data_IF_028180875360
#
_entry.id   IF_028180875360
#
_cell.length_a   1.000
_cell.length_b   1.000
_cell.length_c   1.000
_cell.angle_alpha   90.00
_cell.angle_beta   90.00
_cell.angle_gamma   90.00
#
_symmetry.space_group_name_H-M   'P 1'
#
loop_
_entity.id
_entity.type
_entity.pdbx_description
1 polymer ?
#
# COMPACT_ATOMS: atom_id res chain seq x y z
N UNK A 1 70.94 69.57 67.58
CA UNK A 1 70.23 70.19 67.26
C UNK A 1 69.04 69.08 66.31
N UNK A 2 67.84 68.46 66.98
CA UNK A 2 67.40 67.59 65.68
C UNK A 2 66.34 68.25 66.60
N UNK A 3 64.61 68.80 65.70
CA UNK A 3 63.89 69.54 65.86
C UNK A 3 62.83 68.21 65.72
N UNK A 4 62.04 67.86 66.88
CA UNK A 4 60.86 66.91 66.81
C UNK A 4 59.66 67.09 66.79
N UNK A 5 58.93 67.44 65.34
CA UNK A 5 57.94 67.18 64.69
C UNK A 5 56.60 66.39 65.37
N UNK A 6 55.95 67.10 66.09
CA UNK A 6 54.39 65.80 65.91
C UNK A 6 53.56 66.24 65.10
N UNK A 7 52.71 64.99 64.99
CA UNK A 7 51.74 65.11 63.57
C UNK A 7 50.58 64.75 65.05
N UNK A 8 49.40 65.31 64.69
CA UNK A 8 48.25 64.79 65.31
C UNK A 8 47.43 63.63 63.90
N UNK A 9 46.89 63.04 64.61
CA UNK A 9 46.65 62.01 63.92
C UNK A 9 45.12 62.46 63.93
N UNK A 10 44.19 62.81 63.05
CA UNK A 10 42.88 62.64 62.80
C UNK A 10 41.66 61.95 62.13
N UNK A 11 41.43 61.09 63.01
CA UNK A 11 40.85 59.78 62.93
C UNK A 11 39.00 60.58 62.33
N UNK A 12 38.67 60.45 60.68
CA UNK A 12 37.81 60.30 60.38
C UNK A 12 37.15 58.80 60.26
N UNK A 13 35.93 59.23 60.97
CA UNK A 13 34.85 57.96 61.22
C UNK A 13 34.21 57.75 59.71
N UNK A 14 34.41 57.30 58.82
CA UNK A 14 33.93 56.56 57.27
C UNK A 14 32.76 55.90 57.85
N UNK A 15 31.26 56.28 57.86
CA UNK A 15 30.14 55.83 57.96
C UNK A 15 29.48 55.17 56.25
N UNK A 16 30.38 53.57 55.99
CA UNK A 16 30.15 53.30 55.00
C UNK A 16 28.28 52.79 54.90
N UNK A 17 27.75 53.43 54.03
CA UNK A 17 26.63 53.04 53.99
C UNK A 17 26.76 51.79 52.92
N UNK A 18 26.19 50.70 53.29
CA UNK A 18 26.11 49.20 52.51
C UNK A 18 25.27 49.73 51.57
N UNK A 19 24.92 50.05 50.12
CA UNK A 19 24.00 50.25 49.57
C UNK A 19 24.07 48.63 48.88
N UNK A 20 22.88 48.23 49.24
CA UNK A 20 22.66 46.61 49.02
C UNK A 20 22.09 46.55 47.21
N UNK A 21 23.34 46.31 46.62
CA UNK A 21 22.74 46.04 45.16
C UNK A 21 22.31 44.98 44.76
N UNK A 22 20.57 45.41 44.86
CA UNK A 22 19.92 44.52 44.06
C UNK A 22 20.23 44.32 42.72
N UNK A 23 21.20 43.01 42.37
CA UNK A 23 21.33 42.46 41.16
C UNK A 23 20.40 42.28 40.25
N UNK A 24 19.82 42.91 39.22
CA UNK A 24 18.36 42.40 38.43
C UNK A 24 18.44 41.09 38.31
N UNK A 25 17.70 40.25 39.14
CA UNK A 25 17.48 38.94 39.19
C UNK A 25 16.89 38.71 37.78
N UNK A 26 17.68 38.23 37.05
CA UNK A 26 17.50 38.20 35.48
C UNK A 26 15.88 36.85 35.41
N UNK A 27 15.02 37.40 35.26
CA UNK A 27 13.92 36.73 35.44
C UNK A 27 13.73 35.96 33.82
N UNK A 28 14.36 34.41 33.77
CA UNK A 28 14.26 33.61 33.10
C UNK A 28 13.22 33.90 32.59
N UNK A 29 12.68 34.03 31.21
CA UNK A 29 10.78 33.75 30.71
C UNK A 29 10.54 32.82 30.52
N UNK A 30 10.00 32.31 30.53
CA UNK A 30 8.78 31.02 30.37
C UNK A 30 9.01 30.51 29.18
N UNK A 31 9.49 29.71 28.09
CA UNK A 31 9.42 29.23 27.23
C UNK A 31 8.49 28.15 26.40
N UNK A 32 7.75 28.31 25.74
CA UNK A 32 7.37 26.69 25.10
C UNK A 32 7.45 26.41 24.01
N UNK A 33 7.48 25.05 24.06
CA UNK A 33 7.87 24.52 23.18
C UNK A 33 7.12 23.52 23.04
N UNK A 34 6.70 23.08 21.11
CA UNK A 34 6.00 21.86 20.65
C UNK A 34 6.79 21.56 19.73
N UNK A 35 6.81 19.70 19.45
CA UNK A 35 7.33 19.15 18.23
C UNK A 35 6.07 18.29 17.16
N UNK A 36 6.75 18.73 16.26
CA UNK A 36 5.53 17.64 15.08
C UNK A 36 5.63 16.37 15.72
N UNK A 37 4.19 15.55 14.88
CA UNK A 37 4.11 14.46 15.40
C UNK A 37 3.48 13.79 14.27
N UNK A 38 3.48 12.40 14.50
CA UNK A 38 2.97 11.65 13.74
C UNK A 38 2.20 10.13 14.01
N UNK A 39 1.28 10.27 13.41
CA UNK A 39 0.70 9.11 13.53
C UNK A 39 -0.22 7.77 12.13
N UNK A 40 -0.04 6.69 12.32
CA UNK A 40 -0.85 5.86 11.06
C UNK A 40 -2.13 6.61 10.89
N UNK A 41 -2.82 6.76 10.02
CA UNK A 41 -4.60 6.99 9.94
C UNK A 41 -4.88 5.26 10.40
N UNK A 42 -6.24 5.04 10.70
CA UNK A 42 -6.90 4.31 11.48
C UNK A 42 -8.21 4.60 10.58
N UNK A 43 -9.24 3.53 10.86
CA UNK A 43 -10.56 3.13 10.26
C UNK A 43 -11.35 3.77 11.64
N UNK A 44 -10.66 4.29 13.04
CA UNK A 44 -11.70 4.68 13.87
C UNK A 44 -11.09 6.22 14.44
N UNK A 45 -11.56 6.78 14.80
CA UNK A 45 -11.16 8.44 14.59
C UNK A 45 -10.15 8.22 15.93
N UNK A 46 -9.14 8.89 15.87
CA UNK A 46 -7.46 9.18 16.63
C UNK A 46 -7.81 10.45 16.93
N UNK A 47 -7.08 10.62 18.07
CA UNK A 47 -6.65 12.18 18.55
C UNK A 47 -4.95 12.39 18.68
N UNK A 48 -4.36 13.18 17.61
CA UNK A 48 -3.46 13.46 17.66
C UNK A 48 -2.87 14.47 18.83
N UNK A 49 -2.09 14.46 20.06
CA UNK A 49 -1.72 15.04 20.90
C UNK A 49 -0.82 15.95 21.09
N UNK A 50 -1.08 17.26 20.59
CA UNK A 50 0.35 18.15 20.34
C UNK A 50 0.07 18.38 22.30
N UNK A 51 1.59 17.70 22.83
CA UNK A 51 2.03 18.28 24.00
C UNK A 51 2.95 19.82 23.69
N UNK A 52 2.70 20.34 24.48
CA UNK A 52 3.20 21.92 24.54
C UNK A 52 3.98 22.11 25.93
N UNK A 53 4.72 22.19 25.89
CA UNK A 53 5.77 22.03 26.90
C UNK A 53 6.54 23.42 27.92
N UNK A 54 6.52 23.76 28.87
CA UNK A 54 6.80 25.02 29.67
C UNK A 54 8.11 24.57 30.28
N UNK A 55 9.40 25.75 29.86
CA UNK A 55 10.62 25.71 30.47
C UNK A 55 11.00 26.72 30.45
N UNK A 56 11.53 27.33 31.72
CA UNK A 56 11.14 26.95 33.30
C UNK A 56 9.74 27.20 33.18
N UNK A 57 9.00 26.62 34.48
CA UNK A 57 7.91 26.81 35.05
C UNK A 57 7.17 28.15 35.23
N UNK A 58 6.19 28.99 34.52
CA UNK A 58 5.63 30.18 35.13
C UNK A 58 4.87 29.87 36.22
N UNK A 59 5.58 30.87 37.33
CA UNK A 59 4.46 31.68 38.73
C UNK A 59 3.24 32.31 38.03
N UNK A 60 2.99 32.23 36.81
CA UNK A 60 1.46 32.97 36.43
C UNK A 60 0.84 32.31 35.11
N UNK A 61 -0.03 31.79 35.22
CA UNK A 61 -1.27 30.99 34.14
C UNK A 61 -0.57 32.00 33.20
N UNK A 62 -0.24 30.75 32.22
CA UNK A 62 0.29 31.13 30.47
C UNK A 62 -1.25 30.79 29.81
N UNK A 63 -1.61 32.02 28.66
CA UNK A 63 -2.46 31.75 27.92
C UNK A 63 -2.02 31.89 26.33
N UNK A 64 -2.33 31.41 25.60
CA UNK A 64 -1.75 31.48 24.04
C UNK A 64 -2.95 31.29 22.85
N UNK A 65 -3.33 31.81 22.11
CA UNK A 65 -3.95 31.22 20.56
C UNK A 65 -3.48 30.57 20.19
N UNK A 66 -4.66 29.17 19.24
CA UNK A 66 -3.91 27.61 18.91
C UNK A 66 -5.07 27.82 17.38
N UNK A 67 -4.76 27.07 16.49
CA UNK A 67 -5.85 27.25 15.38
C UNK A 67 -5.04 26.24 14.74
N UNK A 68 -5.80 25.23 13.79
CA UNK A 68 -5.27 23.98 12.38
C UNK A 68 -5.68 24.89 11.73
N UNK A 69 -4.39 24.55 10.80
CA UNK A 69 -4.50 24.93 8.96
C UNK A 69 -4.21 23.67 8.34
N UNK A 70 -5.19 23.87 7.30
CA UNK A 70 -4.50 22.66 6.35
C UNK A 70 -3.58 23.01 5.49
N UNK A 71 -3.21 21.65 4.95
CA UNK A 71 -2.46 21.33 3.96
C UNK A 71 -2.08 20.27 3.06
N UNK A 72 -2.13 19.49 3.12
CA UNK A 72 -2.13 18.00 1.89
C UNK A 72 -3.60 17.28 3.14
N UNK A 73 -3.79 17.35 4.28
CA UNK A 73 -4.92 16.80 5.07
C UNK A 73 -5.80 18.26 4.91
N UNK A 74 -7.29 18.19 4.98
CA UNK A 74 -8.38 19.21 4.84
C UNK A 74 -9.17 18.39 5.84
N UNK A 75 -9.52 20.12 6.56
CA UNK A 75 -10.57 19.84 8.06
C UNK A 75 -11.52 19.63 7.34
N UNK A 76 -12.18 18.98 8.09
CA UNK A 76 -13.63 18.16 7.83
C UNK A 76 -13.94 17.04 7.20
N UNK A 77 -12.26 16.57 6.39
CA UNK A 77 -11.97 15.09 5.75
C UNK A 77 -11.20 14.66 6.25
N UNK A 78 -10.45 15.21 6.92
CA UNK A 78 -9.11 14.83 7.43
C UNK A 78 -9.01 14.47 8.65
N UNK A 79 -9.24 15.75 9.18
CA UNK A 79 -9.59 16.33 10.67
C UNK A 79 -10.56 17.08 11.29
N UNK A 80 -10.53 17.16 12.07
CA UNK A 80 -11.74 18.39 12.73
C UNK A 80 -10.68 19.68 13.30
N UNK A 81 -11.24 20.89 12.31
CA UNK A 81 -10.72 22.24 12.42
C UNK A 81 -10.58 22.42 14.14
N UNK A 82 -9.45 22.80 14.39
CA UNK A 82 -9.52 23.69 15.91
C UNK A 82 -9.25 25.13 16.17
N UNK A 83 -9.94 25.57 16.66
CA UNK A 83 -9.32 27.23 17.45
C UNK A 83 -9.16 27.25 18.68
N UNK A 84 -8.88 27.92 18.99
CA UNK A 84 -9.17 28.68 20.54
C UNK A 84 -8.23 29.26 21.73
N UNK A 85 -8.18 29.10 22.49
CA UNK A 85 -7.25 29.84 23.84
C UNK A 85 -6.58 28.78 24.64
N UNK A 86 -5.64 27.92 24.64
CA UNK A 86 -5.17 27.21 25.58
C UNK A 86 -4.94 27.97 26.71
N UNK A 87 -5.17 27.82 28.04
CA UNK A 87 -4.73 27.99 29.86
C UNK A 87 -3.96 27.07 30.36
N UNK A 88 -2.89 27.43 30.41
CA UNK A 88 -1.51 26.74 31.47
C UNK A 88 -1.79 27.11 32.48
N UNK A 89 -1.99 26.81 33.49
CA UNK A 89 -1.98 26.92 35.21
C UNK A 89 -0.66 27.46 35.39
N UNK A 90 -0.14 28.26 36.45
CA UNK A 90 0.60 28.51 36.99
C UNK A 90 1.27 26.99 37.75
N UNK A 91 2.53 27.19 37.60
CA UNK A 91 3.52 25.81 37.93
C UNK A 91 3.75 24.86 36.86
N UNK A 92 2.87 24.86 35.94
CA UNK A 92 2.94 23.84 34.97
C UNK A 92 3.31 23.20 34.02
N UNK A 93 4.11 22.12 34.11
CA UNK A 93 5.58 21.68 32.86
C UNK A 93 4.70 21.51 31.68
N UNK A 94 3.17 21.23 31.32
CA UNK A 94 2.72 20.70 29.87
C UNK A 94 1.76 21.57 29.97
N UNK A 95 0.73 21.36 29.00
CA UNK A 95 -0.86 21.01 28.52
C UNK A 95 -0.88 20.52 27.09
N UNK A 96 -1.84 20.06 26.86
CA UNK A 96 -2.33 19.30 25.56
C UNK A 96 -3.09 20.04 24.97
N UNK A 97 -3.00 19.73 23.36
CA UNK A 97 -4.08 20.72 22.51
C UNK A 97 -4.48 18.75 21.60
N UNK A 98 -5.01 18.41 21.76
CA UNK A 98 -5.67 17.13 20.72
C UNK A 98 -6.55 17.56 19.58
N UNK A 99 -5.95 17.19 18.49
CA UNK A 99 -6.79 17.31 16.99
C UNK A 99 -7.25 15.98 16.71
N UNK A 100 -8.62 15.56 16.41
CA UNK A 100 -9.11 14.46 16.24
C UNK A 100 -8.81 14.68 14.61
N UNK A 101 -8.34 13.35 14.20
CA UNK A 101 -8.10 13.00 12.60
C UNK A 101 -9.64 12.11 12.62
N UNK A 102 -9.84 12.45 11.83
CA UNK A 102 -11.36 11.48 11.45
C UNK A 102 -10.63 10.01 10.49
N UNK A 103 -11.60 8.80 10.88
CA UNK A 103 -11.25 7.82 10.30
C UNK A 103 -11.81 7.51 8.93
N UNK A 104 -10.84 6.69 7.92
CA UNK A 104 -11.05 6.92 6.57
C UNK A 104 -10.01 5.58 6.71
N UNK A 105 -10.95 4.35 5.59
CA UNK A 105 -10.64 3.56 5.04
C UNK A 105 -9.75 3.35 3.99
N UNK A 106 -10.24 4.67 3.25
CA UNK A 106 -9.03 4.86 1.75
C UNK A 106 -7.58 4.39 2.06
N UNK A 107 -7.05 4.06 0.90
CA UNK A 107 -5.33 3.94 0.99
C UNK A 107 -5.03 5.55 0.09
N UNK A 108 -4.34 5.92 0.98
CA UNK A 108 -3.75 7.74 0.73
C UNK A 108 -2.33 8.00 1.24
N UNK A 109 -1.78 8.68 0.56
CA UNK A 109 -0.16 9.22 1.02
C UNK A 109 -0.41 9.57 1.96
N UNK A 110 0.68 9.55 2.54
CA UNK A 110 0.90 10.99 3.81
C UNK A 110 0.12 11.93 3.37
N UNK A 111 -0.56 12.51 4.88
CA UNK A 111 -1.12 13.96 4.67
C UNK A 111 -0.76 14.86 5.96
N UNK A 112 -0.73 15.95 5.20
CA UNK A 112 0.02 16.46 6.59
C UNK A 112 -1.27 18.15 6.65
N UNK A 113 -1.45 18.88 8.11
CA UNK A 113 -1.90 19.51 8.02
C UNK A 113 -0.76 20.53 9.47
N UNK A 114 -1.21 21.52 10.00
CA UNK A 114 -0.75 22.31 10.73
C UNK A 114 -0.99 22.78 12.33
N UNK A 115 -0.61 22.68 13.29
CA UNK A 115 -1.08 23.52 14.30
C UNK A 115 0.20 24.65 14.42
N UNK A 116 -0.87 26.15 15.01
CA UNK A 116 -0.26 27.03 14.25
C UNK A 116 -0.69 27.89 16.28
N UNK A 117 0.42 28.19 16.95
CA UNK A 117 0.38 28.61 18.09
C UNK A 117 0.72 30.25 17.97
N UNK A 118 -0.16 30.78 18.77
CA UNK A 118 0.56 32.68 18.38
C UNK A 118 -0.08 33.08 19.91
N UNK A 119 0.54 34.18 19.94
CA UNK A 119 -0.34 35.44 21.05
C UNK A 119 0.22 34.82 22.46
N UNK A 120 1.14 34.42 22.89
CA UNK A 120 1.61 33.87 24.08
C UNK A 120 1.69 35.55 25.29
N UNK A 121 1.08 35.05 26.14
CA UNK A 121 0.87 35.86 27.17
C UNK A 121 1.82 35.02 28.70
N UNK A 122 2.75 35.87 29.40
CA UNK A 122 3.22 35.03 30.69
C UNK A 122 4.62 34.54 29.85
N UNK A 123 4.84 33.83 28.83
CA UNK A 123 5.76 33.25 28.05
C UNK A 123 6.16 33.24 26.60
N UNK A 124 7.42 32.76 26.15
CA UNK A 124 7.24 33.09 24.63
C UNK A 124 7.42 31.65 24.03
N UNK A 125 7.15 31.77 22.38
CA UNK A 125 7.48 30.81 22.12
C UNK A 125 8.77 30.27 21.78
N UNK A 126 9.19 29.06 21.22
CA UNK A 126 10.32 28.56 20.86
C UNK A 126 10.05 28.36 19.82
N UNK A 127 10.81 28.91 18.65
CA UNK A 127 10.73 28.85 17.13
C UNK A 127 9.74 29.65 16.68
N UNK A 128 8.95 29.75 15.66
CA UNK A 128 7.81 30.27 14.93
C UNK A 128 6.13 29.97 15.27
N UNK A 129 6.21 28.97 16.43
CA UNK A 129 4.80 28.52 16.83
C UNK A 129 4.25 27.40 15.84
N UNK A 130 4.74 27.10 14.78
CA UNK A 130 4.04 26.59 13.74
C UNK A 130 4.85 24.74 13.78
N UNK A 131 4.08 23.74 13.99
CA UNK A 131 4.20 22.78 13.94
C UNK A 131 3.51 21.62 12.75
N UNK A 132 3.67 20.63 12.86
CA UNK A 132 3.39 19.76 11.80
C UNK A 132 2.81 18.32 12.29
N UNK A 133 1.50 17.81 12.11
CA UNK A 133 1.00 16.85 12.46
C UNK A 133 0.64 15.68 10.92
N UNK A 134 1.40 14.62 11.12
CA UNK A 134 1.77 14.20 9.84
C UNK A 134 0.97 12.95 10.25
N UNK A 135 -0.33 12.25 8.83
CA UNK A 135 -0.91 11.52 9.31
C UNK A 135 -0.92 10.20 8.17
N UNK A 136 0.01 9.68 8.67
CA UNK A 136 0.91 8.78 7.81
C UNK A 136 -0.01 7.86 7.00
N UNK A 137 -0.41 7.30 5.87
CA UNK A 137 -0.22 5.96 5.84
C UNK A 137 -0.63 4.86 6.32
N UNK A 138 -1.09 4.06 5.59
CA UNK A 138 -0.87 2.49 6.79
C UNK A 138 -0.37 1.34 6.01
N UNK A 139 0.83 2.11 5.17
CA UNK A 139 1.82 1.21 4.42
C UNK A 139 0.56 0.76 3.22
N UNK A 140 -0.28 0.73 2.93
CA UNK A 140 -0.82 0.09 1.58
C UNK A 140 -1.49 1.07 0.87
N UNK A 141 -1.41 2.25 0.70
CA UNK A 141 -1.21 3.38 -0.37
C UNK A 141 0.06 2.80 -1.58
N UNK A 142 -0.63 2.84 -3.04
CA UNK A 142 0.31 2.70 -3.84
C UNK A 142 0.51 3.76 -4.68
N UNK A 143 0.88 4.22 -5.15
CA UNK A 143 0.77 5.32 -6.24
C UNK A 143 1.15 4.44 -7.75
N UNK A 144 -0.11 4.25 -8.60
CA UNK A 144 -0.01 3.63 -9.48
C UNK A 144 0.46 4.33 -10.66
N UNK A 145 1.25 3.94 -11.68
CA UNK A 145 1.22 4.98 -13.01
C UNK A 145 0.32 4.54 -13.85
N UNK A 146 -0.64 4.56 -14.39
CA UNK A 146 -1.65 3.41 -15.29
C UNK A 146 -0.51 3.80 -17.01
N UNK A 147 0.23 4.04 -17.63
CA UNK A 147 0.94 3.94 -18.74
C UNK A 147 1.04 2.64 -19.04
N UNK A 148 0.93 2.52 -20.28
CA UNK A 148 0.89 1.45 -20.81
C UNK A 148 -0.33 1.54 -21.77
N UNK A 149 -0.08 0.06 -22.36
CA UNK A 149 -1.19 -0.45 -23.43
C UNK A 149 -2.60 -0.72 -23.11
N UNK A 150 -3.39 0.50 -23.96
CA UNK A 150 -4.81 -0.22 -23.65
C UNK A 150 -5.66 -0.49 -24.59
N UNK A 151 -6.20 -1.61 -24.56
CA UNK A 151 -6.94 -2.18 -25.41
C UNK A 151 -8.40 -2.04 -25.82
N UNK A 152 -8.94 -1.82 -27.47
CA UNK A 152 -10.20 -1.11 -27.66
C UNK A 152 -11.16 -1.59 -26.46
N UNK A 153 -12.23 -0.94 -26.31
CA UNK A 153 -13.57 -0.78 -24.94
C UNK A 153 -14.42 -1.76 -26.13
N UNK A 154 -14.29 -1.86 -27.41
CA UNK A 154 -15.47 -2.23 -27.71
C UNK A 154 -14.57 -3.38 -29.43
N UNK A 155 -15.87 -4.45 -29.25
CA UNK A 155 -15.01 -5.27 -30.95
C UNK A 155 -16.23 -5.73 -31.68
N UNK A 156 -16.15 -5.54 -32.93
CA UNK A 156 -17.17 -5.45 -34.02
C UNK A 156 -17.53 -7.30 -33.46
N UNK A 157 -19.07 -7.42 -33.55
CA UNK A 157 -20.11 -8.18 -33.15
C UNK A 157 -19.69 -9.10 -31.90
N UNK A 158 -19.14 -7.94 -31.11
CA UNK A 158 -19.32 -8.77 -28.78
C UNK A 158 -19.58 -7.42 -28.65
N UNK A 159 -20.53 -7.99 -27.48
CA UNK A 159 -20.48 -6.98 -26.47
C UNK A 159 -19.95 -6.96 -24.83
N UNK A 160 -19.47 -5.84 -24.62
CA UNK A 160 -19.49 -6.40 -22.86
C UNK A 160 -20.62 -6.69 -22.12
N UNK A 161 -20.13 -7.70 -21.78
CA UNK A 161 -21.33 -8.91 -21.25
C UNK A 161 -20.44 -8.45 -19.64
N UNK A 162 -19.59 -8.69 -19.13
CA UNK A 162 -19.16 -8.57 -17.89
C UNK A 162 -17.96 -7.65 -17.38
N UNK A 163 -17.53 -7.19 -16.45
CA UNK A 163 -16.46 -6.46 -16.13
C UNK A 163 -16.42 -6.39 -14.76
N UNK A 164 -14.75 -6.15 -14.36
CA UNK A 164 -14.24 -5.31 -13.19
C UNK A 164 -13.09 -4.38 -13.25
N UNK A 165 -13.35 -3.25 -13.05
CA UNK A 165 -12.89 -2.26 -13.42
C UNK A 165 -12.25 -1.83 -11.55
N UNK A 166 -12.37 -2.76 -10.26
CA UNK A 166 -12.17 -2.29 -9.32
C UNK A 166 -12.49 -1.23 -8.89
N UNK A 167 -13.30 -0.85 -8.70
CA UNK A 167 -13.77 0.42 -8.39
C UNK A 167 -13.73 1.09 -7.00
N UNK A 168 -13.52 1.79 -6.42
CA UNK A 168 -13.68 2.04 -5.20
C UNK A 168 -12.25 1.26 -4.24
N UNK A 169 -12.36 1.18 -2.98
CA UNK A 169 -11.42 0.23 -2.33
C UNK A 169 -11.62 -1.04 -2.07
N UNK A 170 -12.01 -1.44 -1.99
CA UNK A 170 -12.18 -3.00 -1.13
C UNK A 170 -12.65 -4.27 -2.81
N UNK A 171 -12.60 -5.64 -2.48
CA UNK A 171 -12.39 -6.37 -3.78
C UNK A 171 -13.69 -6.63 -3.68
N UNK A 172 -14.61 -6.51 -4.60
CA UNK A 172 -15.94 -6.93 -4.74
C UNK A 172 -16.56 -8.20 -4.33
N UNK A 173 -16.71 -8.68 -3.26
CA UNK A 173 -17.45 -10.06 -2.67
C UNK A 173 -17.93 -11.18 -4.05
N UNK A 174 -18.66 -10.34 -4.62
CA UNK A 174 -19.88 -10.36 -5.64
C UNK A 174 -19.12 -11.08 -7.41
N UNK A 175 -17.84 -11.12 -6.84
CA UNK A 175 -17.04 -10.93 -7.76
C UNK A 175 -15.99 -12.36 -7.61
N UNK A 176 -15.22 -12.01 -6.84
CA UNK A 176 -13.95 -12.64 -5.98
C UNK A 176 -13.92 -13.39 -4.93
N UNK A 177 -13.55 -14.26 -4.25
CA UNK A 177 -13.33 -15.13 -3.15
C UNK A 177 -12.16 -15.26 -3.05
N UNK A 178 -11.53 -15.82 -2.11
CA UNK A 178 -9.93 -16.23 -1.71
C UNK A 178 -9.92 -17.78 -1.43
N UNK A 179 -8.67 -18.01 -2.14
CA UNK A 179 -8.15 -19.46 -1.65
C UNK A 179 -6.92 -19.42 -0.81
N UNK A 180 -7.23 -20.19 0.16
CA UNK A 180 -6.23 -19.59 1.27
C UNK A 180 -5.67 -21.21 1.29
N UNK A 181 -4.27 -21.10 2.19
CA UNK A 181 -3.47 -22.01 2.45
C UNK A 181 -2.03 -22.12 2.17
N UNK A 182 -0.94 -23.08 2.54
CA UNK A 182 0.53 -22.66 2.60
C UNK A 182 1.51 -24.34 2.04
N UNK A 183 0.38 -25.32 1.53
CA UNK A 183 0.48 -26.62 1.81
C UNK A 183 1.69 -26.86 -0.12
N UNK A 184 1.97 -26.11 -0.51
CA UNK A 184 2.60 -26.07 -1.40
C UNK A 184 2.00 -25.94 -3.17
N UNK A 185 0.70 -25.72 -2.74
CA UNK A 185 -0.34 -25.78 -4.56
C UNK A 185 -0.06 -26.51 -5.27
N UNK A 186 0.74 -28.25 -4.87
CA UNK A 186 0.65 -29.07 -6.15
C UNK A 186 2.56 -28.57 -6.68
N UNK A 187 3.16 -27.46 -6.63
CA UNK A 187 4.34 -26.75 -7.40
C UNK A 187 5.03 -26.47 -6.24
N UNK A 188 5.28 -27.36 -5.38
CA UNK A 188 6.29 -26.69 -4.00
C UNK A 188 6.37 -25.33 -3.79
N UNK A 189 5.74 -24.72 -4.10
CA UNK A 189 5.53 -22.91 -3.88
C UNK A 189 5.21 -23.12 -2.40
N UNK A 190 6.15 -21.51 -1.92
CA UNK A 190 6.92 -21.62 -0.68
C UNK A 190 5.74 -20.37 -0.11
N UNK A 191 4.81 -19.70 -0.53
CA UNK A 191 3.96 -18.44 0.16
C UNK A 191 2.85 -19.40 0.76
N UNK A 192 2.48 -18.43 1.44
CA UNK A 192 0.95 -18.75 2.40
C UNK A 192 0.02 -17.68 1.21
N UNK A 193 -0.84 -18.52 1.19
CA UNK A 193 -1.58 -17.67 0.17
C UNK A 193 -3.24 -17.12 1.77
N UNK A 194 -3.15 -16.20 1.23
CA UNK A 194 -4.31 -15.42 2.88
C UNK A 194 -5.15 -14.35 1.96
N UNK A 195 -6.64 -14.58 3.05
CA UNK A 195 -7.43 -13.37 2.80
C UNK A 195 -6.97 -12.19 3.19
N UNK A 196 -5.90 -11.63 3.33
CA UNK A 196 -5.82 -10.54 4.41
C UNK A 196 -5.42 -9.37 3.21
N UNK A 197 -6.05 -8.26 3.60
CA UNK A 197 -5.74 -6.98 2.97
C UNK A 197 -4.31 -6.38 2.99
N UNK A 198 -3.43 -6.80 3.39
CA UNK A 198 -2.09 -6.84 2.93
C UNK A 198 -1.58 -7.30 1.64
N UNK A 199 -1.94 -8.82 1.85
CA UNK A 199 -1.88 -9.75 0.25
C UNK A 199 -2.77 -9.29 -0.95
N UNK A 200 -3.80 -8.97 -0.77
CA UNK A 200 -5.01 -8.53 -2.15
C UNK A 200 -5.80 -7.12 -1.11
N UNK A 201 -5.80 -6.17 -2.19
CA UNK A 201 -6.70 -5.02 -2.13
C UNK A 201 -6.77 -4.32 -3.18
N UNK A 202 -7.29 -3.10 -3.06
CA UNK A 202 -7.87 -2.34 -4.17
C UNK A 202 -6.99 -0.95 -3.91
N UNK A 203 -6.77 -0.01 -4.94
CA UNK A 203 -5.99 1.36 -4.58
C UNK A 203 -6.29 1.75 -5.89
N UNK A 204 -6.91 3.04 -5.82
CA UNK A 204 -6.73 4.28 -6.99
C UNK A 204 -7.56 3.74 -8.49
N UNK A 205 -8.74 2.43 -7.89
CA UNK A 205 -9.04 1.53 -9.49
C UNK A 205 -8.50 0.37 -9.67
N UNK A 206 -7.16 -0.05 -8.95
CA UNK A 206 -6.26 -1.09 -8.92
C UNK A 206 -6.52 -2.54 -8.38
N UNK A 207 -7.15 -3.25 -9.05
CA UNK A 207 -6.64 -4.23 -7.87
C UNK A 207 -4.99 -5.03 -7.89
N UNK A 208 -4.20 -4.68 -6.92
CA UNK A 208 -2.70 -4.88 -6.24
C UNK A 208 -2.90 -6.70 -5.64
N UNK A 209 -1.93 -7.83 -6.08
CA UNK A 209 -1.88 -8.59 -5.40
C UNK A 209 0.08 -8.81 -4.89
N UNK A 210 0.07 -8.78 -3.96
CA UNK A 210 1.07 -8.31 -2.98
C UNK A 210 1.72 -9.82 -2.44
N UNK A 211 2.52 -10.29 -3.08
CA UNK A 211 3.75 -11.31 -2.70
C UNK A 211 4.67 -10.61 -1.66
N UNK A 212 4.80 -11.01 -0.47
CA UNK A 212 5.52 -10.69 0.83
C UNK A 212 6.10 -11.71 1.44
N UNK A 213 7.60 -11.22 1.63
CA UNK A 213 8.34 -11.88 2.98
C UNK A 213 8.22 -11.83 4.08
N UNK A 214 7.11 -12.35 4.88
CA UNK A 214 6.64 -12.25 6.49
C UNK A 214 6.70 -13.72 7.26
N UNK A 215 6.47 -14.02 7.78
CA UNK A 215 6.28 -15.50 8.80
C UNK A 215 5.03 -15.37 8.93
N UNK A 216 4.00 -16.49 7.97
CA UNK A 216 2.65 -16.81 8.63
C UNK A 216 2.63 -18.23 8.68
N UNK A 217 2.31 -18.79 9.48
CA UNK A 217 2.90 -20.01 10.60
C UNK A 217 3.74 -20.76 10.02
N UNK A 218 3.67 -22.14 8.86
CA UNK A 218 4.92 -22.48 8.62
C UNK A 218 5.83 -21.86 7.54
N UNK A 219 5.33 -21.05 6.50
CA UNK A 219 5.93 -20.28 5.41
C UNK A 219 6.35 -19.00 6.09
N UNK A 220 7.58 -18.67 5.07
CA UNK A 220 8.22 -17.05 5.08
C UNK A 220 7.46 -16.79 4.17
N UNK A 221 6.29 -16.58 3.39
CA UNK A 221 6.44 -15.51 2.16
C UNK A 221 4.49 -15.76 2.77
N UNK A 222 3.79 -14.72 2.27
CA UNK A 222 2.98 -14.31 2.06
C UNK A 222 2.19 -14.16 0.63
N UNK A 223 1.11 -14.38 0.03
CA UNK A 223 0.67 -13.87 -1.51
C UNK A 223 -0.91 -14.16 -1.02
N UNK A 224 -1.57 -13.92 -2.48
CA UNK A 224 -2.96 -13.87 -2.52
C UNK A 224 -3.25 -14.91 -3.77
N UNK A 225 -4.41 -15.50 -3.56
CA UNK A 225 -4.85 -16.49 -4.40
C UNK A 225 -6.73 -16.22 -4.55
N UNK A 226 -6.95 -15.27 -5.76
CA UNK A 226 -8.07 -14.80 -6.11
C UNK A 226 -8.70 -15.64 -6.91
N UNK A 227 -10.41 -16.05 -6.85
CA UNK A 227 -10.91 -16.66 -8.32
C UNK A 227 -12.23 -16.00 -7.76
N UNK A 228 -13.02 -16.73 -9.09
CA UNK A 228 -14.37 -16.34 -9.35
C UNK A 228 -15.16 -17.36 -9.48
N UNK A 229 -14.74 -18.84 -9.17
CA UNK A 229 -15.35 -19.84 -8.61
C UNK A 229 -16.74 -19.38 -8.18
N UNK A 230 -18.17 -20.41 -8.57
CA UNK A 230 -19.43 -20.07 -7.81
C UNK A 230 -19.96 -18.42 -8.00
N UNK A 231 -19.13 -17.36 -8.26
CA UNK A 231 -19.58 -15.92 -8.65
C UNK A 231 -19.35 -15.58 -10.16
N UNK A 232 -18.26 -15.87 -11.14
CA UNK A 232 -18.45 -15.44 -12.00
C UNK A 232 -18.16 -16.83 -13.16
N UNK A 233 -18.26 -17.39 -14.53
CA UNK A 233 -17.97 -18.33 -15.06
C UNK A 233 -17.92 -17.89 -16.78
N UNK A 234 -17.29 -18.66 -17.47
CA UNK A 234 -17.80 -17.82 -18.94
C UNK A 234 -17.21 -19.08 -20.25
N UNK A 235 -17.82 -19.55 -20.82
CA UNK A 235 -17.42 -20.15 -22.19
C UNK A 235 -17.31 -19.58 -23.38
N UNK A 236 -16.82 -18.99 -23.65
CA UNK A 236 -16.20 -18.44 -25.15
C UNK A 236 -16.03 -16.94 -25.36
N UNK A 237 -15.82 -16.51 -26.06
CA UNK A 237 -15.65 -14.85 -26.55
C UNK A 237 -14.10 -14.25 -25.76
N UNK A 238 -14.16 -12.83 -25.94
CA UNK A 238 -12.63 -12.64 -25.67
C UNK A 238 -12.31 -12.21 -24.26
N UNK A 239 -11.70 -12.45 -23.57
CA UNK A 239 -10.90 -11.88 -22.21
C UNK A 239 -9.77 -11.59 -22.51
N UNK A 240 -10.01 -10.14 -22.01
CA UNK A 240 -8.95 -8.72 -21.50
C UNK A 240 -8.44 -8.80 -20.18
N UNK A 241 -7.03 -9.31 -19.40
CA UNK A 241 -6.52 -8.83 -18.44
C UNK A 241 -5.72 -7.81 -18.47
N UNK A 242 -5.71 -6.16 -18.38
CA UNK A 242 -5.01 -5.47 -18.35
C UNK A 242 -3.98 -5.66 -16.81
N UNK A 243 -3.07 -5.73 -16.76
CA UNK A 243 -1.90 -6.04 -15.86
C UNK A 243 -0.70 -5.41 -15.88
N UNK A 244 0.20 -5.08 -14.76
CA UNK A 244 1.53 -4.64 -14.73
C UNK A 244 2.18 -6.00 -13.79
N UNK A 245 3.24 -6.32 -14.02
CA UNK A 245 3.88 -7.66 -13.42
C UNK A 245 4.86 -7.21 -12.57
N UNK A 246 4.85 -8.53 -11.50
CA UNK A 246 6.21 -8.43 -10.70
C UNK A 246 7.75 -9.06 -11.30
N UNK A 247 8.28 -8.66 -10.53
CA UNK A 247 9.85 -9.23 -11.42
C UNK A 247 10.78 -9.62 -10.29
N UNK A 248 11.67 -10.89 -10.09
CA UNK A 248 12.64 -10.88 -9.40
C UNK A 248 12.79 -12.87 -9.22
N UNK A 249 13.72 -13.05 -9.38
CA UNK A 249 13.92 -14.75 -9.29
C UNK A 249 12.80 -15.61 -8.03
N UNK A 250 11.84 -16.50 -8.40
CA UNK A 250 11.13 -17.43 -7.52
C UNK A 250 9.82 -16.39 -7.83
N UNK A 251 9.37 -15.55 -8.15
CA UNK A 251 8.28 -14.94 -8.43
C UNK A 251 7.74 -15.06 -9.71
N UNK A 252 6.21 -15.97 -9.56
CA UNK A 252 5.43 -16.31 -10.49
C UNK A 252 4.16 -15.92 -10.25
N UNK A 253 3.99 -14.69 -10.95
CA UNK A 253 2.45 -14.40 -11.29
C UNK A 253 1.81 -15.26 -12.42
N UNK A 254 0.16 -15.15 -12.03
CA UNK A 254 -0.17 -15.57 -13.26
C UNK A 254 -2.04 -15.25 -13.47
N UNK A 255 -2.42 -15.57 -14.47
CA UNK A 255 -3.86 -14.80 -14.67
C UNK A 255 -4.35 -16.09 -15.45
N UNK A 256 -5.37 -17.15 -15.48
CA UNK A 256 -5.71 -17.98 -15.24
C UNK A 256 -7.50 -18.30 -15.21
N UNK A 257 -7.25 -19.89 -15.45
CA UNK A 257 -8.79 -20.37 -15.60
C UNK A 257 -8.83 -21.50 -15.60
N UNK A 258 -9.74 -22.58 -14.56
CA UNK A 258 -10.22 -23.75 -14.39
C UNK A 258 -11.67 -23.69 -14.56
N UNK A 259 -12.12 -25.15 -15.53
CA UNK A 259 -13.38 -25.17 -15.53
C UNK A 259 -13.75 -25.39 -14.16
N UNK A 260 -15.05 -25.43 -14.36
CA UNK A 260 -15.87 -25.27 -13.15
C UNK A 260 -16.74 -26.67 -12.85
N UNK A 261 -16.15 -27.63 -13.43
CA UNK A 261 -16.46 -29.12 -13.17
C UNK A 261 -15.44 -29.89 -12.33
N UNK A 262 -14.29 -28.66 -11.88
CA UNK A 262 -13.27 -29.04 -10.89
C UNK A 262 -13.64 -30.56 -9.82
N UNK A 263 -14.67 -29.87 -9.23
CA UNK A 263 -15.39 -30.56 -7.91
C UNK A 263 -15.66 -32.48 -8.28
N UNK A 264 -15.72 -32.64 -9.72
CA UNK A 264 -16.55 -33.58 -10.26
C UNK A 264 -15.17 -34.27 -11.23
N UNK A 265 -14.86 -33.44 -11.69
CA UNK A 265 -13.59 -33.72 -13.05
C UNK A 265 -12.20 -32.99 -11.96
N UNK A 266 -12.08 -33.65 -11.36
CA UNK A 266 -10.43 -33.04 -10.52
C UNK A 266 -9.33 -33.28 -12.11
N UNK A 267 -8.80 -32.05 -11.65
CA UNK A 267 -7.38 -32.12 -12.63
C UNK A 267 -6.75 -33.11 -13.29
N UNK A 268 -6.37 -32.85 -14.30
CA UNK A 268 -6.64 -31.65 -15.47
C UNK A 268 -7.61 -32.58 -16.15
N UNK A 269 -8.41 -32.98 -15.81
CA UNK A 269 -9.49 -33.17 -16.67
C UNK A 269 -10.72 -32.26 -16.93
N UNK A 270 -10.66 -31.16 -15.75
CA UNK A 270 -11.37 -30.16 -15.56
C UNK A 270 -11.21 -29.14 -16.75
N UNK A 271 -9.85 -29.29 -17.22
CA UNK A 271 -8.96 -28.44 -18.29
C UNK A 271 -8.68 -27.45 -17.12
N UNK A 272 -7.41 -26.72 -17.62
CA UNK A 272 -6.53 -24.96 -17.04
C UNK A 272 -6.60 -24.52 -18.40
N UNK A 273 -6.52 -22.95 -18.21
CA UNK A 273 -6.25 -22.20 -19.46
C UNK A 273 -5.06 -20.82 -18.69
N UNK A 274 -3.89 -20.93 -18.91
CA UNK A 274 -3.32 -19.65 -18.59
C UNK A 274 -3.06 -18.87 -19.55
N UNK A 275 -4.13 -17.98 -19.62
CA UNK A 275 -4.14 -16.35 -20.16
C UNK A 275 -2.42 -16.19 -19.96
N UNK A 276 -2.12 -15.75 -18.89
CA UNK A 276 -0.81 -15.02 -18.77
C UNK A 276 -0.06 -15.97 -17.41
N UNK A 277 1.12 -16.44 -17.65
CA UNK A 277 2.00 -16.83 -16.72
C UNK A 277 3.53 -16.25 -16.91
N UNK A 278 4.24 -15.56 -15.90
CA UNK A 278 5.83 -15.02 -16.16
C UNK A 278 6.27 -15.68 -15.07
N UNK A 279 8.09 -15.77 -15.39
CA UNK A 279 8.71 -16.41 -14.65
C UNK A 279 9.47 -14.82 -14.35
N UNK A 280 9.32 -14.52 -12.75
CA UNK A 280 10.03 -13.09 -12.51
C UNK A 280 11.64 -13.09 -12.91
N UNK A 281 12.64 -14.06 -12.71
CA UNK A 281 13.80 -13.80 -13.37
C UNK A 281 14.06 -13.70 -15.34
N UNK A 282 12.66 -13.73 -15.64
CA UNK A 282 12.53 -13.52 -17.01
C UNK A 282 11.31 -12.28 -17.70
N UNK A 283 11.80 -11.30 -16.84
CA UNK A 283 10.64 -10.22 -16.61
C UNK A 283 10.22 -9.44 -17.94
N UNK A 284 10.43 -10.16 -19.25
CA UNK A 284 10.45 -9.53 -20.46
C UNK A 284 9.66 -10.52 -21.17
N UNK A 285 9.36 -12.07 -20.62
CA UNK A 285 8.78 -12.85 -21.21
C UNK A 285 7.45 -13.81 -20.79
N UNK A 286 6.22 -13.99 -21.37
CA UNK A 286 5.02 -14.18 -20.98
C UNK A 286 4.79 -15.54 -21.77
N UNK A 287 4.09 -16.01 -21.08
CA UNK A 287 3.37 -17.72 -21.18
C UNK A 287 2.18 -17.21 -21.49
N UNK A 288 1.50 -18.48 -22.07
CA UNK A 288 0.13 -18.80 -22.57
C UNK A 288 0.32 -20.60 -22.40
N UNK A 289 -0.71 -21.01 -21.85
CA UNK A 289 -0.79 -22.97 -21.84
C UNK A 289 -2.04 -23.14 -21.76
N UNK A 290 -2.37 -24.09 -22.37
CA UNK A 290 -3.61 -25.29 -22.28
C UNK A 290 -3.17 -26.45 -21.27
N UNK A 291 -3.87 -26.45 -20.83
CA UNK A 291 -3.63 -28.01 -19.99
C UNK A 291 -5.26 -29.23 -19.69
N UNK A 292 -4.93 -30.32 -20.31
CA UNK A 292 -5.99 -31.35 -20.40
C UNK A 292 -5.26 -32.28 -20.21
N UNK A 293 -6.06 -33.59 -19.30
CA UNK A 293 -5.71 -35.08 -19.53
C UNK A 293 -6.49 -35.87 -18.50
N UNK A 294 -6.94 -37.45 -18.13
CA UNK A 294 -7.66 -38.08 -17.63
C UNK A 294 -7.43 -37.62 -16.04
N UNK A 295 -8.79 -37.46 -15.61
CA UNK A 295 -9.00 -37.21 -14.03
C UNK A 295 -7.84 -37.50 -13.02
N UNK A 296 -7.28 -36.78 -12.61
CA UNK A 296 -6.06 -37.51 -11.65
C UNK A 296 -5.33 -38.18 -11.94
N UNK A 297 -4.86 -37.80 -13.35
CA UNK A 297 -3.92 -38.50 -14.31
C UNK A 297 -2.93 -37.35 -14.94
N UNK A 298 -1.75 -37.78 -15.76
CA UNK A 298 -1.15 -37.04 -16.44
C UNK A 298 -1.43 -36.15 -16.80
N UNK A 299 -1.00 -34.35 -16.78
CA UNK A 299 -1.28 -33.88 -17.81
C UNK A 299 -0.59 -33.77 -18.85
N UNK A 300 -1.53 -33.26 -19.99
CA UNK A 300 -0.85 -32.82 -21.34
C UNK A 300 -1.34 -31.56 -21.59
N UNK A 301 -0.03 -30.77 -22.29
CA UNK A 301 -0.24 -29.31 -22.79
C UNK A 301 0.41 -28.89 -23.59
N UNK A 302 -0.11 -27.65 -24.17
CA UNK A 302 0.50 -27.16 -24.90
C UNK A 302 0.62 -25.64 -24.91
N UNK A 303 1.47 -24.96 -25.21
CA UNK A 303 1.39 -23.28 -25.17
C UNK A 303 2.54 -23.12 -25.68
N UNK A 304 2.71 -21.33 -25.94
CA UNK A 304 3.52 -20.15 -26.59
C UNK A 304 4.07 -19.42 -25.80
N UNK A 305 4.68 -18.70 -26.06
CA UNK A 305 5.21 -17.18 -25.50
C UNK A 305 5.56 -16.13 -25.68
N UNK A 306 5.74 -14.86 -25.83
CA UNK A 306 5.68 -13.68 -26.02
C UNK A 306 6.85 -12.64 -25.48
N UNK A 307 7.83 -12.60 -26.11
CA UNK A 307 8.80 -11.52 -25.36
C UNK A 307 8.99 -10.33 -25.81
N UNK A 308 9.03 -9.35 -25.14
CA UNK A 308 8.89 -7.58 -25.49
C UNK A 308 11.02 -7.80 -25.48
N UNK A 309 11.05 -7.10 -26.94
CA UNK A 309 12.05 -6.50 -27.27
C UNK A 309 12.65 -5.58 -26.10
N UNK A 310 12.57 -4.26 -25.50
CA UNK A 310 13.40 -3.65 -24.73
C UNK A 310 12.37 -3.55 -23.56
N UNK A 311 11.91 -3.49 -23.41
CA UNK A 311 11.08 -3.33 -22.07
C UNK A 311 11.24 -5.04 -20.92
N UNK A 312 10.20 -4.58 -20.35
CA UNK A 312 9.46 -5.70 -19.31
C UNK A 312 8.79 -5.29 -18.58
N UNK A 313 7.95 -6.42 -18.76
CA UNK A 313 5.70 -6.38 -18.33
C UNK A 313 5.73 -5.80 -16.99
N UNK A 314 6.86 -5.52 -16.05
CA UNK A 314 6.94 -4.64 -14.94
C UNK A 314 7.18 -3.10 -15.08
N UNK A 315 7.48 -2.70 -16.09
CA UNK A 315 7.58 -1.60 -16.68
C UNK A 315 6.26 -0.07 -16.54
N UNK A 316 5.40 -1.35 -17.36
CA UNK A 316 4.13 -0.60 -18.04
C UNK A 316 3.13 -1.30 -17.97
N UNK A 317 1.94 -0.44 -17.84
CA UNK A 317 0.62 -1.94 -17.89
C UNK A 317 0.56 -2.34 -19.73
N UNK A 318 0.09 -4.04 -19.48
CA UNK A 318 -0.26 -4.58 -20.81
C UNK A 318 -1.31 -5.40 -21.10
N UNK A 319 -2.00 -5.72 -21.87
CA UNK A 319 -3.28 -6.51 -22.47
C UNK A 319 -3.12 -7.85 -22.55
N UNK A 320 -3.14 -9.13 -21.84
CA UNK A 320 -3.48 -10.40 -22.05
C UNK A 320 -4.27 -10.72 -22.47
N UNK A 321 -4.79 -11.33 -23.26
CA UNK A 321 -5.93 -11.26 -24.16
C UNK A 321 -6.22 -12.72 -24.31
N UNK A 322 -7.14 -13.63 -24.01
CA UNK A 322 -8.03 -14.71 -24.50
C UNK A 322 -9.14 -14.66 -25.70
N UNK A 323 -8.80 -14.95 -27.18
CA UNK A 323 -10.07 -14.91 -27.79
C UNK A 323 -10.49 -16.81 -27.95
N UNK A 324 -11.44 -17.12 -27.11
CA UNK A 324 -11.71 -18.24 -27.25
C UNK A 324 -13.16 -19.14 -27.91
N UNK A 325 -13.06 -19.74 -29.05
CA UNK A 325 -13.71 -20.20 -29.87
C UNK A 325 -13.93 -21.56 -30.03
N UNK A 326 -14.85 -22.07 -30.24
CA UNK A 326 -15.14 -23.49 -29.78
C UNK A 326 -14.63 -24.11 -30.19
N UNK A 327 -13.40 -24.09 -31.35
CA UNK A 327 -12.36 -25.05 -31.84
C UNK A 327 -11.19 -24.42 -31.70
N UNK A 328 -10.60 -23.05 -30.85
CA UNK A 328 -9.66 -22.34 -31.16
C UNK A 328 -9.40 -21.88 -29.89
N UNK A 329 -8.79 -22.11 -29.38
CA UNK A 329 -7.90 -20.85 -28.26
C UNK A 329 -7.03 -19.63 -28.58
N UNK A 330 -6.80 -18.28 -28.78
CA UNK A 330 -5.90 -17.70 -29.54
C UNK A 330 -5.71 -17.04 -28.36
N UNK A 331 -4.17 -16.51 -28.03
CA UNK A 331 -3.46 -15.96 -26.92
C UNK A 331 -2.94 -14.86 -27.84
N UNK A 332 -3.53 -13.48 -26.86
CA UNK A 332 -2.50 -12.47 -27.36
C UNK A 332 -2.13 -11.36 -26.33
N UNK A 333 -1.22 -10.58 -26.16
CA UNK A 333 -0.35 -9.87 -25.63
C UNK A 333 -0.67 -8.41 -26.59
N UNK A 334 -1.23 -7.46 -26.27
CA UNK A 334 -1.40 -6.04 -26.94
C UNK A 334 -1.78 -6.14 -27.76
N UNK A 335 -2.37 -6.99 -28.12
CA UNK A 335 -3.48 -7.31 -29.61
C UNK A 335 -2.31 -7.84 -30.04
N UNK A 336 -1.24 -8.58 -30.17
CA UNK A 336 -0.61 -9.11 -30.96
C UNK A 336 -0.55 -11.25 -30.66
N UNK A 337 -1.18 -11.58 -31.73
CA UNK A 337 -1.30 -13.18 -31.13
C UNK A 337 0.26 -13.87 -31.29
N UNK A 338 0.30 -14.34 -30.34
CA UNK A 338 1.52 -15.33 -29.97
C UNK A 338 1.55 -16.56 -30.41
N UNK A 339 0.46 -17.12 -29.98
CA UNK A 339 -0.28 -18.68 -29.71
C UNK A 339 -1.51 -18.94 -30.28
N UNK A 340 -1.88 -19.53 -30.68
CA UNK A 340 -2.74 -21.12 -30.58
C UNK A 340 -3.10 -22.05 -30.49
N UNK A 341 -3.98 -22.68 -29.73
CA UNK A 341 -4.57 -23.75 -29.36
C UNK A 341 -5.66 -24.46 -29.79
N UNK A 342 -5.62 -25.36 -30.51
CA UNK A 342 -7.06 -25.89 -32.23
C UNK A 342 -7.66 -27.47 -31.10
N UNK A 343 -8.52 -27.46 -31.64
CA UNK A 343 -9.12 -28.39 -31.03
C UNK A 343 -8.73 -30.06 -31.38
N UNK A 344 -8.45 -29.62 -32.69
CA UNK A 344 -7.77 -30.62 -33.19
C UNK A 344 -6.11 -31.54 -32.76
N UNK A 345 -5.66 -30.24 -32.12
CA UNK A 345 -4.37 -30.61 -31.00
C UNK A 345 -4.57 -31.50 -29.85
N UNK A 346 -5.87 -31.50 -29.28
CA UNK A 346 -6.06 -32.27 -28.32
C UNK A 346 -6.67 -33.13 -28.06
N UNK A 347 -5.64 -34.14 -27.68
CA UNK A 347 -6.02 -35.61 -27.99
C UNK A 347 -7.00 -36.37 -26.92
N UNK A 348 -8.15 -37.19 -26.73
CA UNK A 348 -9.31 -37.28 -25.66
C UNK A 348 -10.16 -36.46 -25.90
N UNK A 349 -10.66 -36.13 -24.26
CA UNK A 349 -11.78 -35.18 -23.59
C UNK A 349 -11.17 -33.73 -24.12
N UNK A 350 -12.09 -33.23 -24.94
CA UNK A 350 -12.02 -31.62 -24.88
C UNK A 350 -12.65 -30.96 -23.80
N UNK A 351 -11.79 -30.43 -22.97
CA UNK A 351 -12.39 -29.97 -21.76
C UNK A 351 -12.83 -28.10 -22.08
N UNK A 352 -12.21 -27.52 -22.84
CA UNK A 352 -12.25 -26.08 -23.70
C UNK A 352 -13.90 -25.83 -23.91
N UNK A 353 -14.79 -26.31 -23.77
CA UNK A 353 -16.38 -26.12 -24.22
C UNK A 353 -17.20 -26.13 -23.54
N UNK A 354 -16.43 -25.84 -21.93
CA UNK A 354 -17.28 -26.30 -20.59
C UNK A 354 -17.15 -24.22 -20.04
N UNK A 355 -17.85 -24.17 -19.27
CA UNK A 355 -17.51 -23.20 -18.17
C UNK A 355 -16.54 -22.75 -17.38
N UNK A 356 -15.25 -21.68 -17.27
CA UNK A 356 -14.43 -21.26 -16.78
C UNK A 356 -14.31 -20.03 -16.06
N UNK A 357 -13.99 -20.53 -14.79
CA UNK A 357 -13.75 -19.41 -13.59
C UNK A 357 -12.53 -18.47 -13.53
N UNK A 358 -12.21 -17.48 -13.27
CA UNK A 358 -10.93 -16.79 -13.48
C UNK A 358 -10.36 -16.80 -11.90
N UNK A 359 -8.71 -17.48 -12.37
CA UNK A 359 -7.85 -17.12 -11.00
C UNK A 359 -6.84 -15.80 -11.19
N UNK A 360 -6.34 -15.41 -10.40
CA UNK A 360 -5.22 -14.58 -10.33
C UNK A 360 -4.85 -14.49 -8.94
N UNK A 361 -3.81 -15.16 -9.44
CA UNK A 361 -1.96 -15.03 -7.63
C UNK A 361 -0.74 -14.21 -8.62
N UNK A 362 0.20 -14.70 -7.44
CA UNK A 362 1.55 -14.27 -6.94
C UNK A 362 2.01 -15.31 -6.15
N UNK A 363 2.68 -16.59 -6.74
CA UNK A 363 3.35 -17.64 -6.26
C UNK A 363 4.57 -17.30 -6.21
N UNK A 364 5.36 -17.66 -4.99
CA UNK A 364 6.52 -17.22 -4.36
C UNK A 364 7.49 -18.77 -4.02
N UNK A 365 8.34 -19.15 -5.21
CA UNK A 365 9.34 -20.14 -5.32
C UNK A 365 8.40 -21.50 -5.76
N UNK A 366 8.57 -22.28 -6.28
CA UNK A 366 8.24 -23.33 -6.65
C UNK A 366 9.11 -24.41 -7.85
N UNK A 367 8.70 -25.24 -8.68
CA UNK A 367 9.21 -26.35 -9.19
C UNK A 367 9.93 -25.07 -10.64
N UNK A 368 8.72 -24.07 -10.73
CA UNK A 368 8.80 -23.76 -12.59
C UNK A 368 10.15 -22.67 -12.24
N UNK A 369 9.49 -21.84 -11.41
CA UNK A 369 10.40 -20.01 -11.11
C UNK A 369 11.61 -20.76 -10.33
N UNK A 370 12.13 -21.54 -9.76
CA UNK A 370 12.68 -22.31 -8.52
C UNK A 370 12.08 -21.10 -7.73
N UNK A 371 13.23 -21.31 -6.08
CA UNK A 371 13.43 -19.92 -5.12
C UNK A 371 13.79 -18.58 -5.21
N UNK A 372 13.08 -18.04 -4.60
CA UNK A 372 13.75 -16.92 -4.55
C UNK A 372 15.15 -16.58 -3.86
N UNK A 373 16.40 -15.52 -3.85
CA UNK A 373 17.37 -15.83 -3.82
C UNK A 373 17.85 -14.10 -3.00
N UNK A 374 19.18 -14.22 -2.51
CA UNK A 374 19.10 -12.61 -1.43
C UNK A 374 18.42 -11.69 -2.09
N UNK A 375 18.80 -11.68 -3.48
CA UNK A 375 18.82 -9.96 -4.33
C UNK A 375 17.26 -10.02 -4.62
N UNK A 376 16.21 -11.40 -4.45
CA UNK A 376 14.53 -10.94 -4.57
C UNK A 376 14.22 -9.97 -3.91
N UNK A 377 14.15 -8.86 -4.10
CA UNK A 377 13.23 -7.83 -3.38
C UNK A 377 11.84 -7.88 -2.91
N UNK A 378 11.20 -8.00 -1.83
CA UNK A 378 10.10 -7.73 -1.63
C UNK A 378 9.43 -6.91 -0.71
N UNK A 379 8.39 -6.31 -0.75
CA UNK A 379 7.36 -7.03 -1.68
C UNK A 379 7.10 -7.11 -2.99
N UNK A 380 6.81 -8.28 -3.95
CA UNK A 380 6.47 -8.01 -5.10
C UNK A 380 4.99 -7.53 -5.72
N UNK A 381 4.54 -7.31 -7.16
CA UNK A 381 3.10 -7.07 -6.88
C UNK A 381 2.79 -7.16 -8.61
N UNK A 382 1.85 -8.15 -8.42
CA UNK A 382 0.95 -7.72 -9.74
C UNK A 382 0.02 -6.61 -9.40
N UNK A 383 -0.40 -5.98 -10.56
CA UNK A 383 -1.23 -4.97 -10.63
C UNK A 383 -2.48 -4.91 -11.32
N UNK A 384 -3.59 -4.99 -11.39
CA UNK A 384 -4.51 -5.73 -12.40
C UNK A 384 -5.37 -4.27 -12.49
N UNK A 385 -5.21 -4.11 -13.64
CA UNK A 385 -6.34 -2.58 -13.89
C UNK A 385 -7.77 -2.65 -14.26
N UNK A 386 -8.09 -3.84 -15.07
CA UNK A 386 -9.19 -4.04 -15.37
C UNK A 386 -9.60 -6.08 -15.66
N UNK A 387 -10.71 -6.77 -15.21
CA UNK A 387 -10.74 -7.86 -16.26
C UNK A 387 -12.12 -7.67 -17.17
N UNK A 388 -12.27 -7.97 -18.51
CA UNK A 388 -13.37 -7.32 -19.20
C UNK A 388 -13.67 -8.61 -19.76
N UNK A 389 -14.98 -8.98 -20.47
CA UNK A 389 -15.57 -10.11 -21.48
C UNK A 389 -16.31 -9.62 -21.83
N UNK A 390 -15.93 -10.14 -23.24
CA UNK A 390 -17.01 -9.83 -24.10
C UNK A 390 -17.87 -11.38 -25.04
N UNK A 391 -18.78 -11.10 -25.52
CA UNK A 391 -19.31 -12.27 -26.34
C UNK A 391 -20.41 -11.39 -27.23
#
# INVERSE_FOLDING_TARGET
>A
MRKTVFIFSLALLACSCIISGNTPVDLVSSKLSVQDISHERNTQATNFRFTINVSPTSSKNITLNYKTVDSTAVAGKDYTALTGILSIPANQQSAFIDVMVLPDSLRRPDQAFYLELSFPVNASLSGNGKVIGTIQNNGMYLPVDGTGYVASSTYPGMNLIWSDEFPGNTINPSNWDYDTGGSGWGNNELEYYTSSSKNAFVTNGYLVIEARKEKYETNNYTSARLLSNDKKSFTYGRIDFRAKLPKGQGIWPALWMLGTNIDTKSWPACGEIDIMELLGHEPQKAYGTVHWGPAGGASTHIGGNYSLMSQTFSDSFHVFSLKWETDKLSFLIDDNLYFSASKSQVNGDYPFDKPFFFIMNVAVGGNWPGNPVATTVFPQRMIVDYVRVYQ
#
